data_IF_382232533774
#
_entry.id   IF_382232533774
#
_cell.length_a   1.000
_cell.length_b   1.000
_cell.length_c   1.000
_cell.angle_alpha   90.00
_cell.angle_beta   90.00
_cell.angle_gamma   90.00
#
_symmetry.space_group_name_H-M   'P 1'
#
loop_
_entity.id
_entity.type
_entity.pdbx_description
1 polymer ?
#
# COMPACT_ATOMS: atom_id res chain seq x y z
N UNK A 1 4.75 58.52 42.02
CA UNK A 1 5.33 59.41 40.71
C UNK A 1 5.98 57.87 40.21
N UNK A 2 7.43 56.98 41.40
CA UNK A 2 8.14 56.09 40.64
C UNK A 2 7.31 55.01 40.13
N UNK A 3 6.30 54.51 40.60
CA UNK A 3 5.50 53.52 39.49
C UNK A 3 5.54 53.37 38.26
N UNK A 4 4.83 54.23 38.21
CA UNK A 4 4.34 54.88 36.60
C UNK A 4 5.27 54.55 35.67
N UNK A 5 7.10 55.42 35.74
CA UNK A 5 7.95 55.34 34.94
C UNK A 5 8.39 53.66 34.95
N UNK A 6 7.91 52.60 35.63
CA UNK A 6 9.05 51.46 35.85
C UNK A 6 7.99 50.94 34.53
N UNK A 7 6.56 50.79 34.12
CA UNK A 7 5.43 50.37 33.91
C UNK A 7 6.00 50.56 32.34
N UNK A 8 5.97 52.06 32.33
CA UNK A 8 6.08 52.36 30.44
C UNK A 8 7.66 52.21 30.07
N UNK A 9 8.40 51.75 31.01
CA UNK A 9 9.71 51.18 30.37
C UNK A 9 9.39 49.97 29.49
N UNK A 10 8.77 49.35 30.34
CA UNK A 10 8.71 47.80 29.99
C UNK A 10 8.19 47.65 28.56
N UNK A 11 6.82 48.36 28.55
CA UNK A 11 6.28 48.09 27.52
C UNK A 11 6.78 49.09 26.57
N UNK A 12 7.54 49.57 26.28
CA UNK A 12 8.85 50.25 25.71
C UNK A 12 9.75 49.67 24.98
N UNK A 13 10.41 48.78 25.86
CA UNK A 13 10.99 47.22 25.89
C UNK A 13 10.40 46.31 24.25
N UNK A 14 9.15 46.04 24.97
CA UNK A 14 8.83 45.15 24.36
C UNK A 14 8.03 45.46 22.74
N UNK A 15 7.96 47.06 22.67
CA UNK A 15 8.07 47.28 21.38
C UNK A 15 9.17 47.20 20.38
N UNK A 16 10.57 47.66 20.86
CA UNK A 16 11.69 47.55 20.35
C UNK A 16 12.42 46.23 20.05
N UNK A 17 12.00 45.21 20.40
CA UNK A 17 12.29 43.71 19.98
C UNK A 17 11.20 43.05 18.93
N UNK A 18 10.28 43.03 18.16
CA UNK A 18 9.86 42.49 17.69
C UNK A 18 10.12 40.97 17.47
N UNK A 19 10.28 40.40 18.38
CA UNK A 19 10.59 38.77 18.17
C UNK A 19 9.69 38.01 17.09
N UNK A 20 9.80 38.29 15.60
CA UNK A 20 9.39 37.57 14.63
C UNK A 20 8.78 36.30 15.40
N UNK A 21 8.31 35.44 15.83
CA UNK A 21 7.67 34.53 16.09
C UNK A 21 7.28 33.77 14.91
N UNK A 22 8.47 33.40 14.04
CA UNK A 22 8.52 32.65 13.11
C UNK A 22 7.57 31.09 13.89
N UNK A 23 6.55 30.96 13.43
CA UNK A 23 5.43 29.59 13.35
C UNK A 23 6.02 29.52 12.21
N UNK A 24 7.28 28.08 12.80
CA UNK A 24 7.57 26.87 12.19
C UNK A 24 6.23 26.47 12.15
N UNK A 25 6.01 26.32 11.06
CA UNK A 25 4.51 25.56 10.48
C UNK A 25 4.97 24.30 10.51
N UNK A 26 5.01 23.83 11.50
CA UNK A 26 5.33 21.92 11.71
C UNK A 26 4.59 21.17 10.95
N UNK A 27 4.56 21.80 9.33
CA UNK A 27 4.08 20.26 8.24
C UNK A 27 4.95 19.21 8.79
N UNK A 28 3.88 18.34 9.48
CA UNK A 28 4.28 16.90 9.57
C UNK A 28 4.08 16.47 8.19
N UNK A 29 5.09 16.14 7.86
CA UNK A 29 5.00 15.16 6.47
C UNK A 29 4.53 14.18 6.79
N UNK A 30 3.15 13.79 6.31
CA UNK A 30 2.72 12.58 6.74
C UNK A 30 4.04 11.87 5.41
N UNK A 31 3.91 10.73 6.58
CA UNK A 31 5.10 9.47 5.63
C UNK A 31 3.94 8.86 4.46
N UNK A 32 4.45 8.67 3.43
CA UNK A 32 3.68 8.22 2.57
C UNK A 32 3.07 6.87 2.79
N UNK A 33 1.84 5.82 2.10
CA UNK A 33 1.69 4.84 2.49
C UNK A 33 1.47 4.04 0.95
N UNK A 34 1.84 3.38 0.79
CA UNK A 34 2.06 2.04 -0.23
C UNK A 34 1.14 1.27 0.15
N UNK A 35 0.34 1.01 -0.92
CA UNK A 35 -0.70 -0.12 -0.38
C UNK A 35 -0.14 -0.89 -1.99
N UNK A 36 0.06 -2.64 -1.23
CA UNK A 36 -0.22 -3.17 -2.37
C UNK A 36 -1.20 -4.57 -2.54
N UNK A 37 -2.17 -4.94 -3.12
CA UNK A 37 -3.38 -5.66 -3.56
C UNK A 37 -2.45 -6.90 -4.13
N UNK A 38 -2.40 -8.09 -3.53
CA UNK A 38 -2.00 -9.42 -4.26
C UNK A 38 -3.21 -10.10 -3.98
N UNK A 39 -3.74 -9.92 -5.51
CA UNK A 39 -4.94 -10.60 -5.91
C UNK A 39 -4.70 -11.85 -6.95
N UNK A 40 -5.77 -12.90 -6.35
CA UNK A 40 -5.66 -14.44 -6.55
C UNK A 40 -6.39 -14.83 -7.37
N UNK A 41 -5.55 -14.81 -8.93
CA UNK A 41 -6.33 -15.29 -9.92
C UNK A 41 -6.50 -16.98 -10.40
N UNK A 42 -6.41 -17.68 -9.65
CA UNK A 42 -6.30 -18.95 -9.66
C UNK A 42 -8.15 -19.27 -10.46
N UNK A 43 -7.83 -21.04 -10.50
CA UNK A 43 -9.65 -21.14 -11.04
C UNK A 43 -10.46 -21.45 -10.50
N UNK A 44 -10.03 -21.73 -8.61
CA UNK A 44 -11.21 -22.02 -7.72
C UNK A 44 -11.93 -20.62 -7.81
N UNK A 45 -11.18 -18.91 -7.66
CA UNK A 45 -11.96 -17.82 -8.03
C UNK A 45 -13.13 -17.90 -9.15
N UNK A 46 -13.40 -18.70 -10.11
CA UNK A 46 -13.95 -18.54 -11.29
C UNK A 46 -15.78 -18.94 -10.13
N UNK A 47 -15.53 -20.40 -9.57
CA UNK A 47 -16.94 -20.73 -8.35
C UNK A 47 -16.79 -20.20 -7.44
N UNK A 48 -15.86 -19.51 -6.86
CA UNK A 48 -16.06 -18.74 -5.21
C UNK A 48 -16.67 -17.40 -5.13
N UNK A 49 -15.77 -17.02 -6.06
CA UNK A 49 -15.52 -15.08 -6.41
C UNK A 49 -16.50 -15.16 -7.92
N UNK A 50 -17.44 -15.83 -8.01
CA UNK A 50 -18.65 -15.64 -9.75
C UNK A 50 -18.96 -14.12 -9.89
N UNK A 51 -19.36 -13.33 -8.80
CA UNK A 51 -19.42 -12.06 -8.98
C UNK A 51 -18.61 -10.80 -9.06
N UNK A 52 -16.64 -11.33 -8.99
CA UNK A 52 -15.84 -11.08 -9.00
C UNK A 52 -15.38 -9.63 -8.12
N UNK A 53 -16.09 -10.12 -7.02
CA UNK A 53 -16.13 -9.45 -5.87
C UNK A 53 -14.78 -8.64 -4.82
N UNK A 54 -13.99 -9.89 -5.06
CA UNK A 54 -12.53 -9.71 -4.86
C UNK A 54 -12.20 -8.08 -5.71
N UNK A 55 -12.20 -8.77 -7.03
CA UNK A 55 -11.44 -7.26 -8.04
C UNK A 55 -12.51 -6.20 -7.95
N UNK A 56 -13.60 -6.19 -7.32
CA UNK A 56 -14.36 -4.83 -7.27
C UNK A 56 -14.65 -4.19 -6.24
N UNK A 57 -13.93 -5.36 -5.04
CA UNK A 57 -13.44 -4.29 -3.96
C UNK A 57 -12.03 -3.74 -3.75
N UNK A 58 -11.18 -4.05 -5.00
CA UNK A 58 -10.34 -3.21 -4.77
C UNK A 58 -10.33 -1.69 -5.80
N UNK A 59 -10.86 -2.20 -7.04
CA UNK A 59 -11.77 -0.92 -7.86
C UNK A 59 -12.10 -0.19 -6.65
N UNK A 60 -13.30 -0.32 -6.48
CA UNK A 60 -14.05 0.38 -5.06
C UNK A 60 -13.19 1.18 -4.23
N UNK A 61 -12.11 0.01 -3.58
CA UNK A 61 -11.23 1.13 -2.68
C UNK A 61 -10.39 2.38 -3.94
N UNK A 62 -10.03 1.83 -4.63
CA UNK A 62 -9.01 3.15 -5.39
C UNK A 62 -10.02 3.88 -5.77
N UNK A 63 -11.38 4.18 -5.55
CA UNK A 63 -12.57 5.22 -6.07
C UNK A 63 -12.65 6.01 -5.02
N UNK A 64 -12.28 5.32 -4.01
CA UNK A 64 -12.72 6.31 -2.57
C UNK A 64 -11.81 6.78 -1.67
N UNK A 65 -10.44 6.72 -1.98
CA UNK A 65 -9.37 7.08 -1.39
C UNK A 65 -8.78 7.90 -2.35
N UNK A 66 -8.91 9.13 -1.62
CA UNK A 66 -8.37 10.34 -2.44
C UNK A 66 -7.44 11.41 -1.37
N UNK A 67 -6.68 10.73 -0.87
CA UNK A 67 -5.34 11.15 -0.01
C UNK A 67 -4.11 11.17 -1.28
N UNK A 68 -3.65 12.56 -1.55
CA UNK A 68 -2.11 12.48 -2.26
C UNK A 68 -1.24 11.67 -1.77
N UNK A 69 -1.18 11.12 -0.45
CA UNK A 69 -0.37 10.45 0.66
C UNK A 69 -0.25 8.77 -0.14
N UNK A 70 -1.09 8.60 -0.66
CA UNK A 70 -1.11 7.34 -0.57
C UNK A 70 -0.55 6.62 -2.08
N UNK A 71 -0.19 5.67 -2.52
CA UNK A 71 -0.15 4.87 -3.56
C UNK A 71 -0.41 3.60 -3.29
N UNK A 72 -0.97 3.18 -5.29
CA UNK A 72 -1.35 1.78 -4.82
C UNK A 72 -1.12 1.16 -6.06
N UNK A 73 -0.37 -0.17 -5.61
CA UNK A 73 -0.02 -1.32 -7.04
C UNK A 73 -0.75 -2.42 -6.74
N UNK A 74 -0.30 -3.40 -7.28
CA UNK A 74 -1.26 -4.94 -7.49
C UNK A 74 -0.60 -5.75 -8.03
N UNK A 75 -0.46 -7.04 -7.40
CA UNK A 75 0.44 -8.29 -8.14
C UNK A 75 -1.27 -9.07 -8.33
N UNK A 76 -0.82 -9.70 -9.22
CA UNK A 76 -2.30 -10.49 -9.93
C UNK A 76 -1.57 -12.03 -10.08
N UNK A 77 -1.81 -12.74 -9.34
CA UNK A 77 -1.00 -14.32 -10.01
C UNK A 77 -2.34 -15.41 -9.61
N UNK A 78 -1.36 -16.50 -10.54
CA UNK A 78 -2.02 -17.97 -9.58
C UNK A 78 -1.09 -19.25 -9.81
N UNK A 79 -0.43 -19.87 -10.77
CA UNK A 79 0.55 -20.75 -10.48
C UNK A 79 1.77 -19.79 -11.16
N UNK A 80 1.59 -18.74 -11.86
CA UNK A 80 2.68 -17.54 -12.10
C UNK A 80 2.09 -16.11 -12.10
N UNK A 81 3.14 -15.17 -11.82
CA UNK A 81 2.64 -13.76 -12.10
C UNK A 81 2.05 -13.17 -13.61
N UNK A 82 0.93 -13.04 -13.15
CA UNK A 82 0.19 -12.28 -14.74
C UNK A 82 0.18 -11.03 -14.91
N UNK A 83 0.10 -10.17 -13.77
CA UNK A 83 0.42 -8.70 -14.37
C UNK A 83 0.67 -8.26 -12.89
N UNK A 84 0.90 -7.20 -12.69
CA UNK A 84 1.62 -6.18 -11.73
C UNK A 84 1.83 -4.75 -12.40
N UNK A 85 1.47 -4.09 -10.83
CA UNK A 85 2.40 -2.35 -10.90
C UNK A 85 2.97 -2.12 -9.09
N UNK A 86 3.78 -1.29 -9.62
CA UNK A 86 4.54 -1.30 -8.51
C UNK A 86 3.26 -0.20 -8.00
N UNK A 87 3.65 0.68 -6.38
CA UNK A 87 3.05 1.32 -5.74
C UNK A 87 3.19 2.66 -6.50
N UNK A 88 2.13 3.34 -7.45
CA UNK A 88 1.82 4.61 -8.19
C UNK A 88 1.21 5.61 -7.46
N UNK A 89 0.97 6.74 -7.77
CA UNK A 89 -0.14 7.94 -7.12
C UNK A 89 -1.36 7.21 -7.37
N UNK A 90 -2.50 7.61 -7.32
CA UNK A 90 -3.72 7.85 -7.33
C UNK A 90 -4.43 8.97 -7.26
N UNK A 91 -3.26 9.85 -7.40
CA UNK A 91 -4.10 11.25 -7.00
C UNK A 91 -4.86 12.34 -8.66
N UNK A 92 -4.63 11.40 -9.50
CA UNK A 92 -5.68 12.33 -10.19
C UNK A 92 -6.29 10.89 -10.92
N UNK A 93 -7.53 11.46 -11.63
CA UNK A 93 -8.33 10.50 -12.32
C UNK A 93 -8.10 9.81 -12.99
N UNK A 94 -7.00 10.03 -13.76
CA UNK A 94 -6.69 9.36 -14.94
C UNK A 94 -6.06 8.13 -14.27
N UNK A 95 -5.19 8.18 -13.29
CA UNK A 95 -3.97 7.39 -12.90
C UNK A 95 -5.34 6.81 -12.04
N UNK A 96 -6.19 7.05 -11.64
CA UNK A 96 -7.21 5.86 -11.00
C UNK A 96 -8.05 5.34 -12.29
N UNK A 97 -8.48 5.37 -13.05
CA UNK A 97 -8.97 4.69 -14.13
C UNK A 97 -8.07 3.99 -14.80
N UNK A 98 -7.26 4.71 -15.44
CA UNK A 98 -6.09 3.60 -15.88
C UNK A 98 -5.70 2.21 -14.63
N UNK A 99 -5.43 2.40 -13.22
CA UNK A 99 -5.31 1.26 -12.36
C UNK A 99 -6.42 0.54 -12.31
N UNK A 100 -7.82 0.91 -12.00
CA UNK A 100 -9.12 0.37 -12.10
C UNK A 100 -8.99 -0.26 -13.81
N UNK A 101 -8.77 -0.02 -14.77
CA UNK A 101 -9.06 -0.65 -15.83
C UNK A 101 -7.93 -2.34 -15.80
N UNK A 102 -7.06 -2.02 -15.43
CA UNK A 102 -5.70 -2.52 -15.80
C UNK A 102 -6.17 -4.19 -14.61
N UNK A 103 -6.52 -3.92 -13.20
CA UNK A 103 -7.41 -4.89 -12.41
C UNK A 103 -9.16 -5.33 -13.01
N UNK A 104 -9.55 -4.10 -13.65
CA UNK A 104 -10.74 -5.18 -14.11
C UNK A 104 -10.53 -6.05 -15.25
N UNK A 105 -9.46 -6.05 -15.82
CA UNK A 105 -8.75 -7.10 -17.19
C UNK A 105 -8.43 -8.03 -16.58
N UNK A 106 -8.37 -8.65 -15.74
CA UNK A 106 -7.73 -9.38 -15.00
C UNK A 106 -8.48 -10.75 -14.91
N UNK A 107 -8.03 -11.90 -15.32
CA UNK A 107 -9.14 -13.37 -15.50
C UNK A 107 -8.31 -14.08 -14.36
N UNK A 108 -9.75 -15.17 -13.75
CA UNK A 108 -9.19 -16.15 -13.48
C UNK A 108 -8.41 -17.66 -14.07
N UNK A 109 -7.80 -18.02 -13.82
CA UNK A 109 -7.60 -19.32 -14.15
C UNK A 109 -6.75 -20.42 -13.71
N UNK A 110 -6.14 -21.55 -13.83
CA UNK A 110 -4.98 -22.30 -13.92
C UNK A 110 -5.01 -22.35 -11.90
N UNK A 111 -3.76 -22.90 -10.90
CA UNK A 111 -3.55 -23.13 -9.95
C UNK A 111 -3.01 -22.33 -9.17
N UNK A 112 -3.02 -22.85 -7.83
CA UNK A 112 -3.09 -21.46 -7.16
C UNK A 112 -1.17 -21.40 -6.57
N UNK A 113 -0.61 -20.62 -6.31
CA UNK A 113 0.55 -20.05 -5.96
C UNK A 113 0.75 -18.99 -5.18
N UNK A 114 0.21 -18.95 -3.47
CA UNK A 114 0.15 -17.72 -2.79
C UNK A 114 1.87 -17.50 -2.45
N UNK A 115 2.67 -18.49 -2.21
CA UNK A 115 4.26 -17.97 -1.74
C UNK A 115 4.24 -16.80 -3.13
N UNK A 116 4.51 -17.06 -4.63
CA UNK A 116 4.88 -16.91 -5.05
C UNK A 116 4.09 -15.35 -5.27
N UNK A 117 2.62 -15.21 -5.17
CA UNK A 117 2.33 -13.96 -5.14
C UNK A 117 2.36 -12.87 -4.19
N UNK A 118 2.80 -13.23 -2.83
CA UNK A 118 3.35 -12.43 -1.55
C UNK A 118 4.79 -11.63 -1.65
N UNK A 119 5.49 -13.08 -2.19
CA UNK A 119 6.90 -12.50 -2.24
C UNK A 119 6.94 -11.84 -3.44
N UNK A 120 6.26 -11.84 -4.36
CA UNK A 120 6.77 -10.92 -5.16
C UNK A 120 6.58 -9.44 -5.19
N UNK A 121 5.20 -9.25 -3.74
CA UNK A 121 4.57 -8.26 -3.46
C UNK A 121 5.45 -7.61 -2.57
N UNK A 122 6.14 -8.94 -1.67
CA UNK A 122 7.52 -8.27 -0.78
C UNK A 122 8.40 -7.69 -1.19
N UNK A 123 8.95 -8.14 -2.63
CA UNK A 123 9.92 -7.43 -3.18
C UNK A 123 9.53 -6.20 -3.30
N UNK A 124 8.22 -5.99 -4.31
CA UNK A 124 7.63 -4.74 -4.59
C UNK A 124 7.41 -3.19 -3.46
N UNK A 125 7.46 -3.87 -2.27
CA UNK A 125 7.01 -3.04 -1.07
C UNK A 125 8.50 -2.48 -0.57
N UNK A 126 9.72 -3.84 -0.47
CA UNK A 126 11.27 -3.72 -0.07
C UNK A 126 11.82 -2.04 -0.39
N UNK A 127 10.96 -2.33 -2.40
CA UNK A 127 12.09 -1.48 -2.83
C UNK A 127 12.19 0.37 -2.24
N UNK A 128 10.78 -0.09 -2.13
CA UNK A 128 10.61 1.19 -1.40
C UNK A 128 10.56 2.14 0.05
N UNK A 129 11.04 3.23 -0.31
CA UNK A 129 11.92 3.64 1.07
C UNK A 129 11.30 4.62 1.58
N UNK A 130 11.15 4.80 3.29
CA UNK A 130 10.37 6.19 3.73
C UNK A 130 8.80 6.20 3.66
N UNK A 131 8.39 5.13 3.56
CA UNK A 131 7.00 5.08 3.11
C UNK A 131 6.58 3.88 4.18
N UNK A 132 4.95 4.14 4.82
CA UNK A 132 4.65 2.89 5.42
C UNK A 132 4.21 2.00 4.32
N UNK A 133 3.97 0.54 5.03
CA UNK A 133 3.78 -0.28 3.92
C UNK A 133 2.74 -0.81 4.44
N UNK A 134 1.89 -1.39 3.20
CA UNK A 134 0.79 -2.30 3.85
C UNK A 134 0.34 -3.02 2.73
N UNK A 135 0.10 -4.88 2.86
CA UNK A 135 0.07 -5.47 1.80
C UNK A 135 -1.46 -6.16 2.31
N UNK A 136 -2.22 -6.55 1.07
CA UNK A 136 -3.31 -6.90 1.33
C UNK A 136 -3.97 -8.12 0.31
N UNK A 137 -4.05 -9.60 0.97
CA UNK A 137 -4.09 -10.70 0.45
C UNK A 137 -5.65 -11.34 -0.15
N UNK A 138 -6.12 -10.85 -1.41
CA UNK A 138 -7.23 -11.52 -1.72
C UNK A 138 -6.72 -12.80 -2.41
N UNK A 139 -7.55 -13.59 -1.58
CA UNK A 139 -7.69 -15.35 -1.86
C UNK A 139 -8.56 -16.03 -1.55
N UNK A 140 -9.37 -16.92 -1.90
CA UNK A 140 -10.79 -18.02 -1.55
C UNK A 140 -10.20 -19.12 -1.04
N UNK A 141 -8.91 -19.81 -1.15
CA UNK A 141 -8.35 -21.06 -0.66
C UNK A 141 -7.01 -20.70 -0.10
N UNK A 142 -5.85 -22.15 -0.20
CA UNK A 142 -4.30 -22.29 -0.22
C UNK A 142 -4.34 -22.42 -1.72
N UNK A 143 -2.38 -22.49 -1.25
CA UNK A 143 -1.90 -23.02 -2.42
C UNK A 143 -2.04 -24.06 -3.04
N UNK A 144 -2.88 -24.41 -4.22
CA UNK A 144 -2.85 -25.62 -4.60
C UNK A 144 -1.95 -25.78 -5.94
N UNK A 145 -0.62 -26.84 -6.14
CA UNK A 145 0.19 -26.96 -6.94
C UNK A 145 0.46 -28.43 -7.74
N UNK A 146 -0.37 -28.63 -9.01
CA UNK A 146 -0.73 -30.62 -9.21
C UNK A 146 1.36 -30.92 -9.01
N UNK A 147 1.17 -31.95 -8.67
CA UNK A 147 2.22 -32.90 -8.39
C UNK A 147 3.00 -32.86 -9.63
N UNK A 148 4.61 -32.68 -9.55
CA UNK A 148 5.76 -32.84 -11.37
C UNK A 148 5.74 -31.53 -11.78
N UNK A 149 5.35 -30.18 -10.99
CA UNK A 149 5.33 -29.02 -11.50
C UNK A 149 6.73 -28.69 -10.77
N UNK A 150 7.49 -27.44 -11.37
CA UNK A 150 9.03 -27.11 -11.21
C UNK A 150 8.71 -26.17 -9.40
N UNK A 151 7.64 -25.77 -8.88
CA UNK A 151 7.16 -25.68 -7.70
C UNK A 151 6.60 -26.63 -7.34
N UNK A 152 6.54 -26.34 -5.92
CA UNK A 152 5.74 -27.54 -5.07
C UNK A 152 5.22 -26.67 -3.79
N UNK A 153 4.26 -27.20 -3.44
CA UNK A 153 3.20 -26.65 -2.45
C UNK A 153 4.05 -26.29 -1.40
N UNK A 154 5.23 -27.29 -0.83
CA UNK A 154 5.83 -27.22 0.31
C UNK A 154 7.24 -25.63 -0.06
N UNK A 155 7.38 -25.69 -1.14
CA UNK A 155 7.92 -24.47 -1.52
C UNK A 155 7.13 -23.09 -1.32
N UNK A 156 6.24 -23.29 -1.72
CA UNK A 156 5.35 -21.99 -1.80
C UNK A 156 5.21 -21.60 -0.40
N UNK A 157 4.60 -22.57 0.48
CA UNK A 157 4.37 -22.28 1.59
C UNK A 157 5.74 -21.77 2.43
N UNK A 158 7.11 -22.69 2.21
CA UNK A 158 7.81 -22.11 2.92
C UNK A 158 8.09 -20.40 2.73
N UNK A 159 8.04 -20.28 1.27
CA UNK A 159 8.23 -18.57 0.92
C UNK A 159 7.04 -17.56 1.39
N UNK A 160 5.96 -18.24 1.53
CA UNK A 160 4.91 -17.41 2.31
C UNK A 160 5.62 -17.01 3.60
N UNK A 161 5.62 -18.08 4.37
CA UNK A 161 6.24 -18.20 5.84
C UNK A 161 7.52 -16.94 5.87
N UNK A 162 8.36 -17.45 5.15
CA UNK A 162 9.66 -16.14 5.07
C UNK A 162 9.06 -15.01 4.58
N UNK A 163 8.33 -14.45 4.10
CA UNK A 163 7.87 -13.28 3.58
C UNK A 163 6.76 -12.44 4.65
N UNK A 164 6.17 -13.21 5.59
CA UNK A 164 5.28 -12.62 6.61
C UNK A 164 6.60 -12.47 7.73
N UNK A 165 7.09 -13.49 7.64
CA UNK A 165 8.30 -12.73 8.62
C UNK A 165 9.51 -11.66 8.39
N UNK A 166 9.70 -11.35 6.75
CA UNK A 166 10.42 -10.27 6.58
C UNK A 166 9.19 -8.88 7.05
N UNK A 167 7.81 -8.93 6.13
CA UNK A 167 6.58 -7.85 6.42
C UNK A 167 6.83 -7.71 7.76
N UNK A 168 6.71 -9.21 9.00
CA UNK A 168 6.98 -8.10 10.34
C UNK A 168 7.79 -7.32 11.03
N UNK A 169 8.87 -7.79 10.09
CA UNK A 169 10.71 -6.96 10.52
C UNK A 169 10.66 -5.90 9.91
N UNK A 170 10.10 -5.65 8.76
CA UNK A 170 10.28 -4.18 7.94
C UNK A 170 8.75 -3.16 7.79
N UNK A 171 7.68 -3.99 9.42
CA UNK A 171 6.85 -3.22 9.58
C UNK A 171 5.88 -2.97 8.00
N UNK A 172 5.17 -3.87 7.43
CA UNK A 172 4.77 -4.27 6.39
C UNK A 172 3.40 -4.42 6.98
#
# INVERSE_FOLDING_TARGET
>A
MKRIGILLCCIVLCLLFPEKVHAEKIVSEKEPVDIIFVIDCSGSMKTNDVSRMGLSMVQAFVDTVQAEDIRIGYVAYNDSILSYSAPKSIALAEEREALKEEIGAITYSRDTDIGLGVSYACELLSAEKNTRKIMVLISDGETDLPQGKERTEEQSNQELEQCVCQCLEEGI
#
